data_IF_217206426828
#
_entry.id   IF_217206426828
#
_cell.length_a   1.000
_cell.length_b   1.000
_cell.length_c   1.000
_cell.angle_alpha   90.00
_cell.angle_beta   90.00
_cell.angle_gamma   90.00
#
_symmetry.space_group_name_H-M   'P 1'
#
loop_
_entity.id
_entity.type
_entity.pdbx_description
1 polymer ?
#
# COMPACT_ATOMS: atom_id res chain seq x y z
N UNK A 1 -2.69 31.13 3.43
CA UNK A 1 -2.94 32.08 4.57
C UNK A 1 -2.83 31.69 5.95
N UNK A 2 -3.43 30.56 6.55
CA UNK A 2 -3.21 29.89 7.68
C UNK A 2 -1.73 29.69 8.16
N UNK A 3 -0.76 29.39 7.13
CA UNK A 3 0.66 28.99 7.92
C UNK A 3 1.78 30.48 8.24
N UNK A 4 1.24 31.33 6.89
CA UNK A 4 1.85 32.43 7.34
C UNK A 4 1.13 33.40 8.31
N UNK A 5 -0.03 33.08 8.49
CA UNK A 5 -0.94 33.83 9.82
C UNK A 5 -0.17 33.07 11.36
N UNK A 6 -0.40 32.09 11.74
CA UNK A 6 0.41 31.07 12.53
C UNK A 6 1.86 31.42 12.82
N UNK A 7 2.75 32.17 11.93
CA UNK A 7 3.65 32.12 11.54
C UNK A 7 4.07 33.22 12.84
N UNK A 8 3.23 34.38 11.70
CA UNK A 8 3.19 35.93 12.21
C UNK A 8 3.09 36.24 13.32
N UNK A 9 1.66 35.35 14.22
CA UNK A 9 1.37 35.04 15.51
C UNK A 9 1.84 35.13 16.37
N UNK A 10 2.70 33.91 16.17
CA UNK A 10 3.77 33.18 16.95
C UNK A 10 4.77 34.20 17.37
N UNK A 11 5.58 34.85 16.14
CA UNK A 11 6.74 35.41 16.29
C UNK A 11 5.98 37.46 16.70
N UNK A 12 4.71 37.59 16.97
CA UNK A 12 4.27 38.75 17.01
C UNK A 12 4.56 38.74 18.59
N UNK A 13 3.83 37.35 19.11
CA UNK A 13 3.50 37.33 20.86
C UNK A 13 4.84 37.05 21.45
N UNK A 14 5.72 36.33 20.80
CA UNK A 14 7.15 36.24 21.22
C UNK A 14 8.09 37.90 21.11
N UNK A 15 7.72 39.03 20.30
CA UNK A 15 8.22 39.95 20.42
C UNK A 15 7.54 40.78 21.27
N UNK A 16 6.01 40.73 22.35
CA UNK A 16 5.69 41.32 23.00
C UNK A 16 6.10 40.83 24.29
N UNK A 17 7.27 39.61 24.13
CA UNK A 17 7.79 39.39 25.38
C UNK A 17 9.34 39.44 25.52
N UNK A 18 9.95 38.92 24.26
CA UNK A 18 11.20 39.33 24.48
C UNK A 18 11.72 40.76 24.03
N UNK A 19 12.81 41.02 24.20
CA UNK A 19 13.30 42.72 23.39
C UNK A 19 13.69 43.26 22.04
N UNK A 20 13.02 44.14 21.84
CA UNK A 20 12.45 43.74 20.22
C UNK A 20 13.19 43.59 19.09
N UNK A 21 14.35 43.83 19.37
CA UNK A 21 15.63 43.60 18.63
C UNK A 21 15.86 42.29 18.30
N UNK A 22 15.51 41.60 19.17
CA UNK A 22 15.61 39.95 19.53
C UNK A 22 14.78 39.52 18.40
N UNK A 23 13.68 39.56 18.83
CA UNK A 23 12.12 39.26 17.98
C UNK A 23 12.67 39.68 16.63
N UNK A 24 13.33 40.90 16.12
CA UNK A 24 13.50 40.80 14.46
C UNK A 24 14.30 40.21 14.03
N UNK A 25 15.36 39.88 15.07
CA UNK A 25 16.82 38.68 14.44
C UNK A 25 15.85 37.27 14.15
N UNK A 26 14.66 37.20 14.95
CA UNK A 26 14.25 35.53 14.44
C UNK A 26 13.11 35.70 12.87
N UNK A 27 12.70 36.67 13.31
CA UNK A 27 11.51 36.57 11.89
C UNK A 27 11.81 37.46 10.95
N UNK A 28 12.10 36.47 9.69
CA UNK A 28 12.43 37.15 8.58
C UNK A 28 11.58 36.97 7.61
N UNK A 29 10.64 37.68 6.75
CA UNK A 29 9.83 37.06 5.38
C UNK A 29 10.89 36.67 4.66
N UNK A 30 11.00 35.37 4.03
CA UNK A 30 11.26 34.73 2.60
C UNK A 30 10.72 35.87 1.38
N UNK A 31 11.45 36.00 0.20
CA UNK A 31 11.38 36.63 -0.65
C UNK A 31 9.81 35.83 -1.88
N UNK A 32 9.21 34.67 -1.07
CA UNK A 32 8.16 34.54 -1.73
C UNK A 32 7.48 35.04 -1.53
N UNK A 33 7.33 35.15 0.46
CA UNK A 33 5.92 35.54 1.84
C UNK A 33 5.58 36.76 1.17
N UNK A 34 6.85 37.28 0.65
CA UNK A 34 7.03 39.50 0.87
C UNK A 34 5.86 39.26 -0.16
N UNK A 35 6.44 38.60 -1.19
CA UNK A 35 5.63 38.53 -3.05
C UNK A 35 4.39 38.21 -2.78
N UNK A 36 4.15 37.48 -1.95
CA UNK A 36 2.26 37.22 -1.86
C UNK A 36 1.77 38.32 -1.22
N UNK A 37 2.41 38.86 0.17
CA UNK A 37 2.01 40.03 0.70
C UNK A 37 1.56 41.28 -0.20
N UNK A 38 3.06 41.75 -0.81
CA UNK A 38 2.61 42.73 -2.02
C UNK A 38 1.65 42.59 -2.72
N UNK A 39 1.57 41.54 -3.52
CA UNK A 39 0.15 41.30 -3.97
C UNK A 39 -1.16 41.36 -4.40
N UNK A 40 -0.94 40.32 -2.41
CA UNK A 40 -2.60 40.35 -2.31
C UNK A 40 -3.04 41.84 -1.53
N UNK A 41 -1.75 42.70 -0.71
CA UNK A 41 -2.50 43.82 -0.15
C UNK A 41 -2.42 44.88 -0.79
N UNK A 42 -1.78 44.87 -2.64
CA UNK A 42 -1.88 46.03 -3.21
C UNK A 42 -0.85 46.76 -3.02
N UNK A 43 0.30 46.14 -2.84
CA UNK A 43 1.21 47.06 -1.68
C UNK A 43 2.40 47.96 -3.26
N UNK A 44 2.54 49.11 -2.99
CA UNK A 44 3.32 49.99 -3.65
C UNK A 44 5.37 49.65 -3.28
N UNK A 45 4.97 49.30 -1.95
CA UNK A 45 6.63 48.90 -1.67
C UNK A 45 7.44 47.91 -2.52
N UNK A 46 8.46 48.11 -1.82
CA UNK A 46 9.63 47.43 -2.73
C UNK A 46 9.60 45.92 -1.97
N UNK A 47 10.31 44.46 -2.41
CA UNK A 47 10.21 43.51 -2.03
C UNK A 47 11.10 43.61 -0.69
N UNK A 48 12.38 44.39 -1.11
CA UNK A 48 13.36 44.40 0.12
C UNK A 48 12.51 45.16 1.58
N UNK A 49 12.35 46.12 1.22
CA UNK A 49 11.31 47.17 2.21
C UNK A 49 10.18 46.04 3.16
N UNK A 50 9.17 45.27 2.46
CA UNK A 50 8.57 44.37 2.94
C UNK A 50 9.42 43.46 3.79
N UNK A 51 10.13 42.53 2.93
CA UNK A 51 11.53 41.82 3.75
C UNK A 51 11.80 42.33 5.04
N UNK A 52 12.00 43.55 4.95
CA UNK A 52 12.76 44.30 6.24
C UNK A 52 11.64 44.55 7.20
N UNK A 53 10.27 44.25 6.94
CA UNK A 53 9.02 44.88 7.89
C UNK A 53 9.23 43.97 9.54
N UNK A 54 8.82 44.41 10.60
CA UNK A 54 8.62 43.94 11.89
C UNK A 54 7.29 43.32 12.07
N UNK A 55 7.10 41.85 12.40
CA UNK A 55 5.88 41.43 12.32
C UNK A 55 4.49 41.96 13.13
N UNK A 56 4.33 42.76 14.00
CA UNK A 56 3.90 44.32 14.05
C UNK A 56 3.24 44.71 13.04
N UNK A 57 3.88 45.31 11.98
CA UNK A 57 3.54 45.89 11.22
C UNK A 57 2.83 45.26 9.79
N UNK A 58 3.47 43.89 10.01
CA UNK A 58 2.78 42.86 8.84
C UNK A 58 1.22 42.35 9.59
N UNK A 59 0.69 42.31 10.78
CA UNK A 59 0.11 41.89 11.51
C UNK A 59 -1.05 42.91 10.89
N UNK A 60 -0.84 44.18 11.74
CA UNK A 60 -1.58 45.64 11.09
C UNK A 60 -2.01 45.87 9.82
N UNK A 61 -1.11 45.37 8.90
CA UNK A 61 -1.77 45.53 7.55
C UNK A 61 -2.29 44.36 7.22
N UNK A 62 -2.47 42.85 7.75
CA UNK A 62 -3.35 41.85 7.20
C UNK A 62 -4.59 42.13 8.09
N UNK A 63 -4.50 43.09 9.39
CA UNK A 63 -5.79 43.26 10.05
C UNK A 63 -6.65 44.52 9.17
N UNK A 64 -5.78 45.47 8.83
CA UNK A 64 -6.27 46.45 7.92
C UNK A 64 -7.07 45.99 6.56
N UNK A 65 -6.39 45.04 5.89
CA UNK A 65 -6.93 44.18 5.05
C UNK A 65 -8.49 43.11 5.14
N UNK A 66 -8.19 42.94 6.33
CA UNK A 66 -9.83 41.89 6.80
C UNK A 66 -10.76 42.86 7.01
N UNK A 67 -10.27 44.26 7.29
CA UNK A 67 -11.38 44.80 7.77
C UNK A 67 -12.20 45.48 6.43
N UNK A 68 -11.42 45.55 5.74
CA UNK A 68 -11.61 46.16 4.12
C UNK A 68 -12.97 44.95 3.44
N UNK A 69 -13.10 44.03 3.97
CA UNK A 69 -14.09 42.96 3.13
C UNK A 69 -14.24 42.59 2.36
N UNK A 70 -13.53 43.30 0.98
CA UNK A 70 -13.61 43.13 -0.34
C UNK A 70 -12.60 43.03 -1.30
N UNK A 71 -11.68 42.39 -0.33
CA UNK A 71 -10.87 41.46 -1.34
C UNK A 71 -10.20 40.07 -0.69
N UNK A 72 -10.64 38.82 -1.72
CA UNK A 72 -10.04 37.87 -1.32
C UNK A 72 -8.60 37.58 -1.48
N UNK A 73 -7.79 36.61 -0.45
CA UNK A 73 -6.42 36.66 -0.95
C UNK A 73 -6.52 35.11 -1.76
N UNK A 74 -5.17 35.81 -2.69
CA UNK A 74 -5.19 35.11 -3.65
C UNK A 74 -3.96 34.15 -3.72
N UNK A 75 -3.91 32.66 -3.36
CA UNK A 75 -2.29 32.12 -2.97
C UNK A 75 -2.21 31.23 -4.17
N UNK A 76 -1.01 31.74 -4.59
CA UNK A 76 -0.35 31.73 -5.62
C UNK A 76 0.62 30.46 -5.84
N UNK A 77 0.12 29.18 -6.13
CA UNK A 77 0.46 27.77 -6.65
C UNK A 77 1.41 27.56 -7.57
N UNK A 78 1.73 28.66 -8.11
CA UNK A 78 3.17 28.74 -8.99
C UNK A 78 3.98 27.50 -8.43
N UNK A 79 4.35 27.67 -7.74
CA UNK A 79 5.75 26.94 -6.69
C UNK A 79 4.98 25.72 -6.23
N UNK A 80 3.97 25.55 -6.04
CA UNK A 80 3.70 24.27 -5.46
C UNK A 80 3.93 22.67 -6.68
N UNK A 81 4.81 21.70 -6.01
CA UNK A 81 4.56 20.65 -6.80
C UNK A 81 3.81 19.62 -6.02
N UNK A 82 2.37 19.38 -7.13
CA UNK A 82 1.92 18.41 -6.78
C UNK A 82 1.64 17.07 -7.16
N UNK A 83 1.98 16.33 -6.51
CA UNK A 83 1.39 14.76 -6.37
C UNK A 83 0.26 14.26 -6.42
N UNK A 84 -0.09 13.64 -7.18
CA UNK A 84 -1.87 13.28 -7.35
C UNK A 84 -1.31 11.35 -7.67
N UNK A 85 -1.74 11.11 -6.65
CA UNK A 85 -1.77 9.32 -6.05
C UNK A 85 -3.37 8.77 -5.98
N UNK A 86 -3.18 7.58 -6.37
CA UNK A 86 -4.75 6.99 -6.56
C UNK A 86 -4.27 5.21 -6.99
N UNK A 87 -5.31 4.30 -6.60
CA UNK A 87 -5.60 3.02 -6.89
C UNK A 87 -6.25 3.12 -8.06
N UNK A 88 -5.91 2.36 -9.21
CA UNK A 88 -6.86 2.32 -10.40
C UNK A 88 -7.60 0.92 -10.29
N UNK A 89 -7.98 0.25 -9.23
CA UNK A 89 -8.38 -0.81 -9.45
C UNK A 89 -9.23 -1.59 -10.59
N UNK A 90 -9.64 -0.77 -11.35
CA UNK A 90 -10.09 -1.03 -12.85
C UNK A 90 -9.47 -1.95 -13.92
N UNK A 91 -7.74 -0.95 -13.47
CA UNK A 91 -6.85 -1.72 -14.12
C UNK A 91 -6.24 -2.67 -13.68
N UNK A 92 -6.24 -3.00 -12.52
CA UNK A 92 -5.91 -4.57 -12.30
C UNK A 92 -7.32 -5.27 -11.98
N UNK A 93 -8.35 -5.25 -12.61
CA UNK A 93 -9.32 -6.01 -12.00
C UNK A 93 -9.97 -7.37 -13.66
N UNK A 94 -9.02 -7.04 -14.45
CA UNK A 94 -8.89 -7.35 -16.04
C UNK A 94 -7.54 -8.90 -15.58
N UNK A 95 -6.65 -7.78 -14.82
CA UNK A 95 -5.50 -8.96 -14.87
C UNK A 95 -5.62 -9.58 -13.73
N UNK A 96 -6.33 -9.47 -12.63
CA UNK A 96 -6.42 -9.86 -11.12
C UNK A 96 -7.61 -11.26 -11.39
N UNK A 97 -8.54 -11.32 -12.18
CA UNK A 97 -9.68 -12.29 -12.95
C UNK A 97 -8.74 -13.23 -13.84
N UNK A 98 -7.53 -12.86 -14.41
CA UNK A 98 -6.74 -13.53 -15.25
C UNK A 98 -5.21 -14.18 -14.78
N UNK A 99 -5.33 -14.36 -13.16
CA UNK A 99 -4.60 -14.91 -11.92
C UNK A 99 -4.92 -15.56 -11.33
N UNK A 100 -5.50 -16.48 -11.23
CA UNK A 100 -5.95 -17.51 -10.13
C UNK A 100 -5.21 -17.48 -9.20
N UNK A 101 -6.03 -17.55 -8.28
CA UNK A 101 -5.45 -17.42 -6.69
C UNK A 101 -4.20 -16.52 -6.69
N UNK A 102 -4.61 -15.40 -6.93
CA UNK A 102 -3.75 -14.49 -6.43
C UNK A 102 -2.65 -14.53 -5.12
N UNK A 103 -2.75 -15.85 -4.50
CA UNK A 103 -1.83 -16.21 -3.65
C UNK A 103 -0.69 -16.97 -3.82
N UNK A 104 -0.63 -17.77 -5.08
CA UNK A 104 0.07 -18.30 -5.36
C UNK A 104 1.56 -17.92 -6.76
N UNK A 105 1.28 -16.87 -6.77
CA UNK A 105 2.07 -15.96 -8.40
C UNK A 105 2.14 -14.26 -8.19
N UNK A 106 2.84 -14.17 -6.96
CA UNK A 106 2.98 -12.98 -7.12
C UNK A 106 4.25 -12.34 -8.54
N UNK A 107 5.36 -13.20 -8.63
CA UNK A 107 5.86 -13.20 -10.03
C UNK A 107 5.40 -13.05 -10.87
N UNK A 108 3.92 -13.72 -11.36
CA UNK A 108 3.22 -13.60 -12.79
C UNK A 108 2.52 -12.96 -12.80
N UNK A 109 1.90 -11.92 -11.35
CA UNK A 109 0.65 -10.74 -11.46
C UNK A 109 1.97 -9.40 -11.81
N UNK A 110 2.92 -9.71 -11.24
CA UNK A 110 4.13 -8.36 -11.08
C UNK A 110 4.32 -8.59 -12.61
N UNK A 111 4.81 -9.76 -13.26
CA UNK A 111 4.80 -9.74 -14.68
C UNK A 111 4.10 -9.15 -15.43
N UNK A 112 2.83 -9.79 -15.10
CA UNK A 112 1.30 -8.45 -15.84
C UNK A 112 1.46 -6.95 -15.77
N UNK A 113 1.50 -6.88 -14.41
CA UNK A 113 1.42 -4.96 -14.19
C UNK A 113 2.57 -4.05 -14.35
N UNK A 114 3.59 -5.47 -15.06
CA UNK A 114 4.86 -4.53 -15.31
C UNK A 114 4.62 -3.59 -17.17
N UNK A 115 3.78 -4.68 -17.54
CA UNK A 115 3.12 -4.65 -18.45
C UNK A 115 2.24 -3.28 -19.15
N UNK A 116 1.87 -3.13 -17.74
CA UNK A 116 0.95 -1.69 -17.78
C UNK A 116 1.67 -0.13 -18.30
N UNK A 117 1.11 0.51 -19.41
CA UNK A 117 1.62 1.81 -19.89
C UNK A 117 0.80 2.76 -19.32
N UNK A 118 1.51 3.94 -19.64
CA UNK A 118 0.17 5.33 -19.78
C UNK A 118 -0.92 5.51 -20.44
N UNK A 119 -0.91 4.78 -21.38
CA UNK A 119 -2.50 4.24 -22.02
C UNK A 119 -3.04 3.55 -21.43
N UNK A 120 -2.90 2.52 -20.83
CA UNK A 120 -4.08 2.03 -19.92
C UNK A 120 -4.59 2.84 -18.93
N UNK A 121 -3.74 3.41 -18.07
CA UNK A 121 -3.64 4.09 -16.88
C UNK A 121 -4.92 5.82 -17.78
N UNK A 122 -4.37 6.64 -18.48
CA UNK A 122 -5.22 7.19 -19.27
C UNK A 122 -6.89 6.55 -19.80
N UNK A 123 -6.75 5.43 -19.68
CA UNK A 123 -8.47 4.40 -20.24
C UNK A 123 -8.73 4.27 -19.25
N UNK A 124 -8.38 3.90 -17.72
CA UNK A 124 -8.85 4.00 -16.66
C UNK A 124 -9.34 4.91 -15.82
N UNK A 125 -8.48 6.16 -16.04
CA UNK A 125 -9.02 7.79 -15.92
C UNK A 125 -10.43 7.97 -16.40
N UNK A 126 -10.29 7.79 -17.60
CA UNK A 126 -11.30 8.15 -18.65
C UNK A 126 -12.68 7.72 -18.35
N UNK A 127 -12.65 6.46 -17.67
CA UNK A 127 -14.06 5.62 -16.90
C UNK A 127 -14.25 6.68 -15.76
N UNK A 128 -13.94 6.99 -15.38
CA UNK A 128 -13.98 7.96 -13.78
C UNK A 128 -14.15 9.26 -13.98
N UNK A 129 -13.21 9.95 -15.08
CA UNK A 129 -13.43 11.27 -14.45
C UNK A 129 -13.11 11.51 -16.62
N UNK A 130 -14.17 12.72 -16.80
CA UNK A 130 -13.98 13.92 -17.86
C UNK A 130 -12.74 13.79 -18.77
N UNK A 131 -12.56 13.39 -19.66
CA UNK A 131 -11.56 13.93 -20.67
C UNK A 131 -10.19 15.70 -20.30
N UNK A 132 -11.69 16.18 -20.36
CA UNK A 132 -10.79 17.25 -20.06
C UNK A 132 -9.87 17.67 -18.16
N UNK A 133 -10.46 16.85 -17.37
CA UNK A 133 -9.98 16.54 -16.04
C UNK A 133 -8.76 15.82 -15.85
N UNK A 134 -8.58 14.96 -16.50
CA UNK A 134 -7.49 13.91 -17.30
C UNK A 134 -6.45 14.54 -17.74
N UNK A 135 -6.50 15.75 -18.91
CA UNK A 135 -6.13 16.11 -19.45
C UNK A 135 -4.81 17.50 -18.72
N UNK A 136 -5.39 17.76 -17.48
CA UNK A 136 -5.22 18.55 -16.54
C UNK A 136 -3.90 17.62 -15.59
N UNK A 137 -4.22 16.39 -15.50
CA UNK A 137 -2.89 16.05 -14.84
C UNK A 137 -1.60 15.64 -15.47
N UNK A 138 -1.87 15.93 -16.99
CA UNK A 138 -0.54 15.73 -17.14
C UNK A 138 -0.21 14.10 -17.97
N UNK A 139 1.10 14.55 -18.05
CA UNK A 139 1.76 13.03 -18.92
C UNK A 139 2.49 12.24 -18.11
N UNK A 140 2.98 12.56 -17.29
CA UNK A 140 3.95 12.56 -16.00
C UNK A 140 3.46 11.56 -15.36
N UNK A 141 2.90 10.27 -15.43
CA UNK A 141 2.57 8.82 -14.46
C UNK A 141 3.54 8.10 -14.24
N UNK A 142 3.73 8.07 -13.58
CA UNK A 142 4.73 6.94 -12.34
C UNK A 142 3.69 5.31 -11.50
N UNK A 143 3.98 4.57 -12.79
CA UNK A 143 3.38 3.24 -12.84
C UNK A 143 4.10 2.12 -11.77
N UNK A 144 3.30 2.31 -10.71
CA UNK A 144 4.19 0.93 -9.89
C UNK A 144 3.36 -0.31 -9.99
N UNK A 145 4.23 -1.64 -10.33
CA UNK A 145 3.57 -2.53 -10.92
C UNK A 145 3.65 -3.51 -9.35
N UNK A 146 2.24 -4.30 -9.30
CA UNK A 146 2.58 -5.56 -7.83
C UNK A 146 4.20 -5.31 -7.67
N UNK A 147 4.02 -6.24 -6.33
CA UNK A 147 5.58 -6.76 -5.31
C UNK A 147 5.85 -7.86 -6.41
N UNK A 148 7.37 -8.51 -6.63
CA UNK A 148 7.72 -9.80 -6.86
C UNK A 148 7.52 -10.36 -5.54
N UNK A 149 7.52 -12.00 -5.64
CA UNK A 149 7.42 -12.31 -4.42
C UNK A 149 8.87 -12.46 -3.87
N UNK A 150 10.01 -12.21 -4.58
CA UNK A 150 11.37 -11.42 -3.97
C UNK A 150 11.19 -10.28 -2.87
N UNK A 151 10.21 -9.24 -3.54
CA UNK A 151 10.03 -8.19 -2.64
C UNK A 151 9.40 -8.37 -1.61
N UNK A 152 8.23 -9.21 -1.48
CA UNK A 152 7.63 -9.61 -0.65
C UNK A 152 8.24 -10.49 0.84
N UNK A 153 8.91 -11.25 0.19
CA UNK A 153 10.37 -12.27 1.00
C UNK A 153 10.99 -11.24 1.48
N UNK A 154 11.89 -10.11 1.06
CA UNK A 154 12.56 -9.09 1.47
C UNK A 154 11.87 -8.07 2.87
N UNK A 155 10.61 -7.62 2.42
CA UNK A 155 9.41 -6.97 2.95
C UNK A 155 9.25 -7.76 4.45
N UNK A 156 8.55 -8.80 4.34
CA UNK A 156 8.23 -9.85 5.76
C UNK A 156 9.82 -10.05 6.20
N UNK A 157 11.08 -10.63 5.68
CA UNK A 157 12.02 -10.54 6.38
C UNK A 157 12.44 -8.92 7.26
N UNK A 158 12.64 -8.18 6.84
CA UNK A 158 12.69 -6.39 7.63
C UNK A 158 11.99 -6.73 8.23
N UNK A 159 10.53 -6.78 8.14
CA UNK A 159 9.43 -6.52 9.27
C UNK A 159 9.48 -7.44 10.91
N UNK A 160 9.78 -8.80 9.95
CA UNK A 160 9.87 -9.72 11.42
C UNK A 160 11.14 -8.76 12.17
N UNK A 161 12.67 -8.95 11.62
CA UNK A 161 13.64 -7.83 12.09
C UNK A 161 13.02 -7.21 12.62
N UNK A 162 12.58 -6.19 12.62
CA UNK A 162 12.36 -4.79 13.00
C UNK A 162 11.12 -5.69 14.58
N UNK A 163 10.21 -6.12 14.55
CA UNK A 163 9.31 -6.55 15.33
C UNK A 163 10.40 -7.50 16.84
N UNK A 164 10.96 -8.33 16.29
CA UNK A 164 12.06 -8.77 17.06
C UNK A 164 13.06 -8.10 17.83
N UNK A 165 13.36 -6.68 17.28
CA UNK A 165 14.36 -5.98 17.82
C UNK A 165 13.71 -5.14 18.62
N UNK A 166 12.48 -4.04 18.47
CA UNK A 166 11.42 -3.48 19.23
C UNK A 166 11.21 -4.60 20.45
N UNK A 167 11.07 -5.36 20.10
CA UNK A 167 10.77 -6.85 21.11
C UNK A 167 11.55 -7.01 22.61
N UNK A 168 12.70 -7.10 21.67
CA UNK A 168 14.35 -7.03 22.51
C UNK A 168 14.53 -5.97 23.48
N UNK A 169 14.43 -4.77 22.48
CA UNK A 169 14.70 -3.53 23.39
C UNK A 169 13.44 -3.51 24.46
N UNK A 170 12.16 -3.96 24.54
CA UNK A 170 11.60 -3.17 25.30
C UNK A 170 11.76 -4.31 26.80
N UNK A 171 11.65 -5.70 26.57
CA UNK A 171 12.01 -7.22 27.39
C UNK A 171 12.93 -7.68 28.00
N UNK A 172 14.25 -6.79 27.37
CA UNK A 172 15.60 -7.49 27.22
C UNK A 172 16.20 -8.62 26.89
N UNK A 173 15.02 -9.64 26.03
CA UNK A 173 15.17 -10.66 25.01
C UNK A 173 15.60 -10.56 24.03
N UNK A 174 16.64 -11.16 23.59
CA UNK A 174 17.08 -11.70 22.22
C UNK A 174 15.64 -12.68 21.37
N UNK A 175 15.09 -12.32 20.21
CA UNK A 175 14.58 -13.14 19.23
C UNK A 175 15.12 -13.76 17.60
N UNK A 176 15.54 -14.86 17.62
CA UNK A 176 15.98 -15.60 16.47
C UNK A 176 14.45 -16.15 15.53
N UNK A 177 14.14 -15.46 14.77
CA UNK A 177 13.18 -15.58 14.01
C UNK A 177 13.27 -16.69 12.49
N UNK A 178 13.06 -17.70 12.59
CA UNK A 178 13.38 -18.82 11.92
C UNK A 178 12.59 -18.64 10.22
N UNK A 179 13.69 -19.06 9.46
CA UNK A 179 12.86 -18.61 8.02
C UNK A 179 11.05 -19.28 7.62
N UNK A 180 11.33 -20.60 8.58
CA UNK A 180 9.69 -21.20 8.58
C UNK A 180 8.32 -20.46 9.07
N UNK A 181 9.07 -19.16 9.95
CA UNK A 181 7.92 -18.09 10.00
C UNK A 181 7.72 -17.27 8.79
N UNK A 182 8.77 -16.77 8.39
CA UNK A 182 8.91 -16.21 7.06
C UNK A 182 8.01 -16.62 5.93
N UNK A 183 8.28 -18.21 5.62
CA UNK A 183 7.50 -19.04 5.09
C UNK A 183 6.11 -18.88 5.07
N UNK A 184 5.42 -18.98 6.43
CA UNK A 184 4.22 -19.31 6.94
C UNK A 184 3.41 -17.84 7.28
N UNK A 185 4.37 -16.55 6.87
CA UNK A 185 3.91 -15.50 7.01
C UNK A 185 3.25 -15.01 5.63
N UNK A 186 4.40 -15.73 4.48
CA UNK A 186 4.21 -15.08 3.13
C UNK A 186 2.61 -16.02 2.69
N UNK A 187 3.02 -17.59 2.97
CA UNK A 187 1.57 -18.37 2.45
C UNK A 187 0.23 -18.01 3.45
N UNK A 188 0.05 -16.90 4.08
CA UNK A 188 -1.03 -16.54 4.69
C UNK A 188 -1.46 -15.37 4.71
N UNK A 189 -0.78 -14.30 4.06
CA UNK A 189 -0.48 -12.81 4.36
C UNK A 189 -0.31 -12.45 2.63
N UNK A 190 0.28 -13.00 2.04
CA UNK A 190 0.67 -12.41 0.45
C UNK A 190 -0.85 -12.35 -0.26
N UNK A 191 -1.02 -11.74 -0.91
CA UNK A 191 -2.19 -11.41 -1.65
C UNK A 191 -1.82 -9.84 -2.70
N UNK A 192 -1.14 -10.82 -3.80
CA UNK A 192 -0.68 -9.66 -4.72
C UNK A 192 -1.56 -8.58 -5.48
N UNK A 193 -2.67 -8.92 -5.53
CA UNK A 193 -3.83 -7.69 -5.98
C UNK A 193 -4.46 -7.25 -5.13
N UNK A 194 -4.09 -7.42 -3.48
CA UNK A 194 -4.51 -6.56 -2.66
C UNK A 194 -3.32 -5.62 -2.07
N UNK A 195 -2.23 -5.86 -2.31
CA UNK A 195 -0.89 -4.97 -1.85
C UNK A 195 -0.61 -5.78 -0.84
N UNK A 196 -0.06 -4.56 -0.22
CA UNK A 196 1.11 -4.79 1.15
C UNK A 196 -0.04 -4.71 2.38
N UNK A 197 -1.25 -4.40 2.20
CA UNK A 197 -2.00 -4.18 3.38
C UNK A 197 -2.45 -5.12 4.00
N UNK A 198 -2.90 -6.58 3.26
CA UNK A 198 -3.01 -7.50 4.43
C UNK A 198 -1.97 -8.31 4.44
N UNK A 199 -0.34 -8.13 3.76
CA UNK A 199 0.38 -8.52 4.31
C UNK A 199 0.65 -7.68 5.87
N UNK A 200 0.61 -6.57 6.36
CA UNK A 200 0.83 -5.99 7.54
C UNK A 200 -0.09 -6.26 8.41
N UNK A 201 -1.12 -6.20 8.29
CA UNK A 201 -2.16 -6.63 9.69
C UNK A 201 -1.72 -7.73 9.63
N UNK A 202 -1.91 -9.11 9.06
CA UNK A 202 -1.24 -10.11 8.91
C UNK A 202 -0.11 -10.38 10.16
N UNK A 203 0.93 -9.76 9.48
CA UNK A 203 2.95 -9.73 10.57
C UNK A 203 2.16 -9.01 11.91
N UNK A 204 1.30 -8.11 11.99
CA UNK A 204 1.14 -7.17 13.08
C UNK A 204 0.20 -8.52 14.53
N UNK A 205 -0.78 -9.28 14.11
CA UNK A 205 -1.57 -10.55 14.59
C UNK A 205 -0.67 -11.47 14.71
N UNK A 206 0.13 -11.85 14.04
CA UNK A 206 1.24 -12.96 13.82
C UNK A 206 2.32 -12.67 15.13
N UNK A 207 2.86 -11.56 14.38
CA UNK A 207 4.26 -11.69 15.20
C UNK A 207 3.59 -10.90 16.58
N UNK A 208 2.86 -9.58 16.72
CA UNK A 208 2.57 -9.06 17.75
C UNK A 208 2.49 -9.83 19.05
N UNK A 209 1.16 -11.12 18.82
CA UNK A 209 0.77 -11.67 19.61
C UNK A 209 1.56 -12.76 20.17
N UNK A 210 2.34 -13.00 18.82
CA UNK A 210 3.33 -14.54 19.13
C UNK A 210 4.92 -13.91 19.83
N UNK A 211 5.14 -12.89 20.10
CA UNK A 211 6.31 -12.60 20.13
C UNK A 211 6.29 -11.86 21.90
N UNK A 212 5.04 -11.51 21.96
CA UNK A 212 4.91 -11.52 22.99
C UNK A 212 4.21 -12.68 24.25
N UNK A 213 3.17 -13.54 23.33
CA UNK A 213 3.32 -14.42 23.98
C UNK A 213 4.76 -15.51 24.70
N UNK A 214 5.68 -15.79 23.42
CA UNK A 214 7.08 -16.00 23.54
C UNK A 214 7.70 -15.56 24.98
N UNK A 215 7.82 -14.20 24.59
CA UNK A 215 8.37 -13.29 26.11
C UNK A 215 8.19 -13.92 27.30
N UNK A 216 6.12 -13.78 27.60
CA UNK A 216 6.05 -14.41 28.68
C UNK A 216 6.11 -15.64 29.34
N UNK A 217 6.05 -16.45 28.47
CA UNK A 217 6.26 -17.87 28.24
C UNK A 217 8.09 -18.04 29.03
N UNK A 218 8.95 -17.75 28.36
CA UNK A 218 10.40 -17.35 28.40
C UNK A 218 10.84 -16.82 29.60
N UNK A 219 10.29 -15.76 29.97
CA UNK A 219 10.31 -15.17 32.00
C UNK A 219 10.00 -16.01 33.21
N UNK A 220 8.34 -17.00 32.52
CA UNK A 220 8.06 -17.39 33.40
C UNK A 220 9.35 -18.57 33.54
N UNK A 221 9.49 -19.07 32.64
CA UNK A 221 10.67 -20.09 32.76
C UNK A 221 12.14 -19.47 32.79
N UNK A 222 12.39 -18.64 33.97
CA UNK A 222 13.72 -18.04 34.24
C UNK A 222 14.23 -17.35 33.37
N UNK A 223 14.01 -16.81 32.45
CA UNK A 223 14.35 -16.30 31.31
C UNK A 223 15.11 -15.14 31.83
N UNK A 224 16.08 -14.54 31.60
CA UNK A 224 16.45 -13.00 32.02
C UNK A 224 17.35 -12.17 30.42
N UNK A 225 17.88 -11.17 30.89
CA UNK A 225 18.20 -9.73 30.05
C UNK A 225 19.12 -10.69 29.58
N UNK A 226 19.40 -10.64 27.74
CA UNK A 226 20.50 -11.02 26.81
C UNK A 226 20.27 -12.65 26.58
N UNK A 227 19.41 -13.25 26.70
CA UNK A 227 18.77 -14.69 26.58
C UNK A 227 18.01 -14.73 25.43
N UNK A 228 18.76 -15.51 24.32
CA UNK A 228 17.82 -15.77 22.86
C UNK A 228 16.90 -16.82 22.84
N UNK A 229 15.58 -16.22 22.26
CA UNK A 229 14.61 -16.96 21.90
C UNK A 229 14.13 -17.56 20.76
N UNK A 230 14.39 -18.68 20.53
CA UNK A 230 14.55 -19.04 18.67
C UNK A 230 13.18 -19.16 18.79
N UNK A 231 12.30 -18.36 17.32
CA UNK A 231 10.97 -18.69 17.13
C UNK A 231 10.46 -19.22 15.72
N UNK A 232 10.05 -21.16 15.18
CA UNK A 232 9.88 -21.49 14.28
C UNK A 232 8.46 -21.59 14.06
N UNK A 233 8.11 -21.59 12.82
CA UNK A 233 6.59 -21.93 12.58
C UNK A 233 6.17 -23.34 11.70
N UNK A 234 5.17 -23.46 12.14
CA UNK A 234 4.53 -25.04 11.60
C UNK A 234 3.18 -24.70 10.60
N UNK A 235 2.45 -25.55 10.46
CA UNK A 235 1.40 -25.10 9.55
C UNK A 235 -0.07 -24.92 10.62
N UNK A 236 0.33 -24.43 11.78
CA UNK A 236 -0.87 -24.30 13.16
C UNK A 236 -0.84 -22.77 13.85
N UNK A 237 0.79 -23.19 14.14
CA UNK A 237 1.14 -22.80 15.15
C UNK A 237 2.59 -21.76 14.96
N UNK A 238 2.90 -20.66 15.74
CA UNK A 238 4.28 -20.35 16.52
C UNK A 238 4.70 -21.62 17.05
N UNK A 239 6.30 -21.55 17.23
CA UNK A 239 6.36 -22.28 18.39
C UNK A 239 8.18 -21.79 19.03
N UNK A 240 7.88 -21.40 20.02
CA UNK A 240 8.95 -20.87 21.16
C UNK A 240 10.06 -21.93 21.35
N UNK A 241 11.32 -21.59 21.55
CA UNK A 241 12.29 -22.67 21.91
C UNK A 241 13.37 -21.52 22.94
N UNK A 242 13.47 -21.95 24.15
CA UNK A 242 14.34 -21.87 24.74
C UNK A 242 14.79 -22.63 26.06
N UNK A 243 16.44 -22.80 25.90
CA UNK A 243 17.28 -24.22 26.82
C UNK A 243 16.20 -25.21 26.79
N UNK A 244 16.16 -25.66 25.32
CA UNK A 244 15.28 -26.91 25.27
C UNK A 244 13.83 -27.57 25.20
N UNK A 245 13.58 -26.39 25.80
CA UNK A 245 12.34 -26.63 25.98
C UNK A 245 11.44 -25.88 24.94
N UNK A 246 10.20 -26.34 24.07
CA UNK A 246 9.59 -25.47 22.89
C UNK A 246 7.90 -25.45 23.70
N UNK A 247 7.78 -24.47 23.58
CA UNK A 247 6.06 -24.14 23.37
C UNK A 247 5.31 -23.67 21.94
N UNK A 248 4.36 -24.21 21.98
CA UNK A 248 3.40 -23.72 20.43
C UNK A 248 2.55 -22.36 20.89
N UNK A 249 2.83 -21.86 20.27
CA UNK A 249 1.52 -20.79 20.66
C UNK A 249 0.84 -20.39 19.17
N UNK A 250 -0.61 -20.43 19.33
CA UNK A 250 -1.45 -20.09 18.16
C UNK A 250 -1.38 -19.16 17.60
N UNK A 251 -1.42 -19.10 16.16
CA UNK A 251 -1.18 -18.16 15.10
C UNK A 251 -2.61 -18.37 14.15
N UNK A 252 -2.62 -16.89 13.92
CA UNK A 252 -4.29 -16.86 13.09
C UNK A 252 -3.04 -17.52 11.36
N UNK A 253 -3.21 -18.37 11.24
CA UNK A 253 -3.05 -19.46 9.94
C UNK A 253 -4.09 -20.15 9.08
N UNK A 254 -5.28 -18.98 9.48
CA UNK A 254 -6.16 -19.46 8.72
C UNK A 254 -6.14 -19.77 7.09
N UNK A 255 -5.79 -18.73 6.59
CA UNK A 255 -5.54 -18.95 4.75
C UNK A 255 -4.82 -19.62 4.47
N UNK A 256 -3.64 -20.42 4.93
CA UNK A 256 -2.69 -21.21 4.31
C UNK A 256 -3.72 -22.46 4.88
N UNK A 257 -4.20 -23.02 5.57
CA UNK A 257 -5.41 -23.60 5.54
C UNK A 257 -6.48 -23.94 5.22
N UNK A 258 -7.16 -22.80 4.36
CA UNK A 258 -8.19 -23.33 3.16
C UNK A 258 -6.76 -23.44 2.10
N UNK A 259 -5.67 -23.33 1.84
CA UNK A 259 -5.49 -23.26 0.50
C UNK A 259 -4.91 -24.90 0.51
N UNK A 260 -4.39 -25.09 1.59
CA UNK A 260 -4.25 -26.63 1.87
C UNK A 260 -5.42 -27.79 1.64
N UNK A 261 -6.27 -27.28 1.29
CA UNK A 261 -7.56 -28.09 1.64
C UNK A 261 -7.81 -28.68 0.15
N UNK A 262 -7.12 -28.03 -1.03
CA UNK A 262 -7.38 -28.01 -2.07
C UNK A 262 -6.29 -29.74 -2.62
N UNK A 263 -6.66 -30.54 -2.37
CA UNK A 263 -6.02 -32.08 -2.48
C UNK A 263 -5.66 -32.12 -4.26
N UNK A 264 -4.39 -32.52 -4.17
CA UNK A 264 -3.86 -32.20 -5.44
C UNK A 264 -4.70 -33.49 -6.26
N UNK A 265 -5.01 -34.66 -5.54
CA UNK A 265 -6.23 -35.29 -6.63
C UNK A 265 -6.96 -34.67 -7.35
N UNK A 266 -8.10 -33.67 -6.33
CA UNK A 266 -9.20 -32.77 -6.93
C UNK A 266 -8.75 -32.14 -7.92
N UNK A 267 -7.21 -31.21 -7.97
CA UNK A 267 -6.65 -30.52 -9.16
C UNK A 267 -6.47 -31.32 -9.72
N UNK A 268 -5.94 -32.16 -10.39
CA UNK A 268 -5.50 -33.48 -11.35
C UNK A 268 -6.77 -33.72 -11.64
N UNK A 269 -7.92 -34.40 -10.77
CA UNK A 269 -9.53 -34.08 -11.36
C UNK A 269 -10.36 -32.98 -12.49
N UNK A 270 -10.01 -31.65 -11.62
CA UNK A 270 -10.67 -30.70 -12.54
C UNK A 270 -9.81 -30.01 -13.61
N UNK A 271 -8.39 -30.39 -13.26
CA UNK A 271 -7.43 -30.42 -14.56
C UNK A 271 -8.23 -31.32 -16.12
N UNK A 272 -8.16 -32.24 -15.35
CA UNK A 272 -8.91 -33.32 -16.50
C UNK A 272 -10.39 -32.97 -17.06
N UNK A 273 -10.81 -32.35 -15.94
CA UNK A 273 -11.99 -31.96 -16.72
C UNK A 273 -12.52 -30.91 -17.65
N UNK A 274 -11.69 -29.47 -17.27
CA UNK A 274 -11.57 -28.84 -18.14
C UNK A 274 -10.58 -28.95 -19.37
N UNK A 275 -10.03 -29.94 -19.57
CA UNK A 275 -8.94 -30.21 -20.73
C UNK A 275 -10.19 -30.93 -21.40
N UNK A 276 -10.95 -31.63 -20.82
CA UNK A 276 -12.51 -32.71 -21.48
C UNK A 276 -13.25 -31.46 -22.75
N UNK A 277 -12.96 -30.53 -22.03
CA UNK A 277 -14.22 -29.37 -22.43
C UNK A 277 -13.33 -28.82 -23.61
N UNK A 278 -12.08 -28.39 -23.20
CA UNK A 278 -10.81 -28.20 -24.62
C UNK A 278 -11.18 -28.92 -25.45
N UNK A 279 -10.78 -30.16 -25.67
CA UNK A 279 -10.65 -30.98 -26.38
C UNK A 279 -12.16 -30.83 -27.34
N UNK A 280 -13.08 -31.34 -26.63
CA UNK A 280 -14.67 -31.33 -26.83
C UNK A 280 -14.86 -30.10 -28.42
N UNK A 281 -14.78 -29.06 -27.47
CA UNK A 281 -14.33 -27.69 -28.56
C UNK A 281 -13.74 -27.72 -29.52
N UNK A 282 -12.73 -28.38 -29.39
CA UNK A 282 -11.55 -28.12 -30.79
C UNK A 282 -12.25 -29.01 -31.78
N UNK A 283 -12.67 -30.26 -31.18
CA UNK A 283 -13.39 -31.45 -32.32
C UNK A 283 -14.54 -30.54 -32.67
N UNK A 284 -15.32 -30.09 -32.44
CA UNK A 284 -16.53 -29.39 -32.74
C UNK A 284 -16.77 -28.13 -33.53
N UNK A 285 -15.16 -27.26 -33.16
CA UNK A 285 -14.85 -26.04 -33.87
C UNK A 285 -14.03 -26.05 -34.82
N UNK A 286 -12.75 -26.95 -34.42
CA UNK A 286 -11.97 -27.30 -35.46
C UNK A 286 -10.79 -25.93 -34.78
N UNK A 287 -10.84 -25.67 -33.93
CA UNK A 287 -9.95 -24.57 -32.79
C UNK A 287 -9.65 -24.92 -31.76
N UNK A 288 -8.75 -24.86 -31.29
CA UNK A 288 -8.41 -25.10 -29.79
C UNK A 288 -8.96 -23.62 -29.19
N UNK A 289 -9.68 -23.93 -27.41
CA UNK A 289 -9.54 -22.58 -26.64
C UNK A 289 -8.52 -21.62 -26.50
N UNK A 290 -8.48 -20.50 -26.08
CA UNK A 290 -7.78 -19.73 -26.12
C UNK A 290 -6.99 -19.69 -24.68
N UNK A 291 -7.42 -20.31 -23.68
CA UNK A 291 -7.00 -20.51 -22.73
C UNK A 291 -7.93 -21.46 -21.86
N UNK A 292 -7.11 -22.52 -21.35
CA UNK A 292 -7.75 -23.38 -20.47
C UNK A 292 -7.51 -22.96 -18.97
N UNK A 293 -8.56 -22.85 -17.65
CA UNK A 293 -7.68 -22.24 -16.58
C UNK A 293 -8.72 -23.08 -15.48
N UNK A 294 -7.87 -23.32 -14.33
CA UNK A 294 -8.09 -24.23 -13.55
C UNK A 294 -8.14 -23.19 -11.77
N UNK A 295 -9.48 -22.84 -11.53
CA UNK A 295 -9.59 -22.29 -10.27
C UNK A 295 -9.62 -23.11 -9.24
N UNK A 296 -8.11 -23.03 -8.72
CA UNK A 296 -7.74 -23.93 -7.35
C UNK A 296 -8.56 -23.67 -6.12
N UNK A 297 -9.16 -22.11 -6.05
CA UNK A 297 -9.19 -21.45 -4.64
C UNK A 297 -11.05 -21.16 -4.90
N UNK A 298 -11.21 -21.12 -6.23
CA UNK A 298 -12.87 -20.74 -6.52
C UNK A 298 -13.90 -21.69 -6.61
N UNK A 299 -15.15 -21.85 -5.63
CA UNK A 299 -16.52 -22.37 -5.78
C UNK A 299 -16.68 -22.81 -7.27
N UNK A 300 -16.19 -22.27 -8.45
CA UNK A 300 -16.60 -22.36 -9.35
C UNK A 300 -15.46 -23.40 -10.69
N UNK A 301 -14.66 -23.73 -9.73
CA UNK A 301 -13.35 -24.88 -10.39
C UNK A 301 -12.39 -24.44 -11.89
N UNK A 302 -13.25 -23.63 -12.39
CA UNK A 302 -12.31 -23.59 -13.72
C UNK A 302 -13.13 -23.31 -14.79
N UNK A 303 -12.46 -22.67 -15.86
CA UNK A 303 -13.32 -22.14 -17.54
C UNK A 303 -12.64 -22.26 -18.28
N UNK A 304 -13.02 -21.97 -19.98
CA UNK A 304 -12.43 -21.87 -21.01
C UNK A 304 -12.65 -20.98 -21.94
N UNK A 305 -11.56 -20.28 -22.00
CA UNK A 305 -11.79 -19.17 -22.63
C UNK A 305 -11.44 -19.37 -24.28
N UNK A 306 -12.51 -18.57 -25.06
CA UNK A 306 -12.66 -18.94 -26.34
C UNK A 306 -12.41 -17.77 -27.40
N UNK A 307 -12.13 -18.20 -28.64
CA UNK A 307 -11.34 -16.91 -29.98
C UNK A 307 -12.13 -16.04 -30.35
N UNK A 308 -13.25 -15.90 -30.19
CA UNK A 308 -14.31 -14.79 -30.87
C UNK A 308 -15.33 -14.12 -30.01
N UNK A 309 -14.50 -12.75 -29.63
CA UNK A 309 -15.18 -11.28 -29.28
C UNK A 309 -16.67 -11.53 -29.42
N UNK A 310 -17.10 -12.02 -30.33
CA UNK A 310 -19.08 -11.31 -30.82
C UNK A 310 -19.21 -12.90 -30.23
N UNK A 311 -19.20 -14.46 -30.29
CA UNK A 311 -19.55 -15.54 -29.92
C UNK A 311 -19.02 -15.89 -28.80
N UNK A 312 -18.52 -15.32 -27.57
CA UNK A 312 -17.68 -15.67 -26.44
C UNK A 312 -18.96 -15.63 -25.34
N UNK A 313 -19.66 -14.32 -25.23
CA UNK A 313 -20.77 -14.55 -24.47
C UNK A 313 -21.18 -15.93 -24.58
N UNK A 314 -21.75 -16.14 -25.69
CA UNK A 314 -22.81 -17.38 -25.67
C UNK A 314 -22.34 -18.34 -26.09
N UNK A 315 -20.97 -18.44 -26.25
CA UNK A 315 -20.48 -19.81 -26.15
C UNK A 315 -20.04 -20.43 -24.75
N UNK A 316 -20.09 -19.82 -24.05
CA UNK A 316 -19.48 -20.10 -22.79
C UNK A 316 -21.10 -20.34 -22.01
N UNK A 317 -22.03 -19.32 -21.71
CA UNK A 317 -23.08 -20.16 -21.17
C UNK A 317 -23.82 -20.86 -21.67
N UNK A 318 -23.67 -21.65 -23.03
CA UNK A 318 -24.33 -22.43 -23.72
C UNK A 318 -23.30 -23.33 -23.31
N UNK A 319 -22.01 -23.79 -23.22
CA UNK A 319 -21.43 -24.89 -22.53
C UNK A 319 -21.71 -25.21 -21.13
N UNK A 320 -21.61 -24.43 -20.19
CA UNK A 320 -22.07 -24.49 -18.79
C UNK A 320 -22.95 -25.48 -18.65
N UNK A 321 -24.06 -25.63 -19.69
CA UNK A 321 -24.95 -26.02 -19.46
C UNK A 321 -25.37 -27.56 -20.17
N UNK A 322 -24.14 -27.78 -20.94
CA UNK A 322 -24.12 -29.05 -21.72
C UNK A 322 -22.86 -30.48 -20.88
N UNK A 323 -22.33 -29.77 -19.53
CA UNK A 323 -21.76 -30.73 -18.86
C UNK A 323 -22.25 -31.38 -17.91
#
# INVERSE_FOLDING_TARGET
MGDIESSIAEAAYDAERADADEAKRRFKLNSWEAQELRRNLKLDESLMEIMAWAPNQIQERLRAFRETGQQRWETDYSRLLIFVCGNLDEMYEDIATSVDDCDSDADTFHGLTSKLSVIDVKQALNQRFKPEQVARLGNEHVIYPSLSRRAYEQLIKQVCTRYAHETATRCGLHFNVDASVHEQIYANAVFPAQGTRPLFSSLHAILGTGLAKATLWALERGAAAGDTVGLTADSRSLVAHWRGQAQAIAAPFEINRLRQRNNPDFRALLAVHEAGHGLVHALLFGRAPQEIKIHVASFEGGYNAYTSRKVWSRVSVQQSHLA
#
